data_IF_807678447080
#
_entry.id   IF_807678447080
#
_cell.length_a   1.000
_cell.length_b   1.000
_cell.length_c   1.000
_cell.angle_alpha   90.00
_cell.angle_beta   90.00
_cell.angle_gamma   90.00
#
_symmetry.space_group_name_H-M   'P 1'
#
loop_
_entity.id
_entity.type
_entity.pdbx_description
1 polymer ?
#
# COMPACT_ATOMS: atom_id res chain seq x y z
N UNK A 1 -1.54 -30.37 2.40
CA UNK A 1 -1.06 -29.70 3.40
C UNK A 1 -2.44 -28.80 3.60
N UNK A 2 -3.16 -29.06 4.65
CA UNK A 2 -4.59 -28.24 5.17
C UNK A 2 -3.97 -26.87 6.08
N UNK A 3 -4.82 -26.21 5.81
CA UNK A 3 -4.32 -24.64 6.26
C UNK A 3 -5.38 -24.53 7.11
N UNK A 4 -5.33 -23.62 8.76
CA UNK A 4 -6.65 -23.71 9.31
C UNK A 4 -6.27 -21.58 9.86
N UNK A 5 -6.90 -20.84 9.89
CA UNK A 5 -6.47 -19.88 10.94
C UNK A 5 -7.90 -19.16 11.47
N UNK A 6 -7.75 -18.66 12.36
CA UNK A 6 -8.70 -18.00 13.40
C UNK A 6 -8.01 -16.65 13.92
N UNK A 7 -9.07 -15.93 13.96
CA UNK A 7 -8.00 -14.34 13.92
C UNK A 7 -9.26 -13.40 14.68
N UNK A 8 -9.49 -12.69 16.08
CA UNK A 8 -10.47 -12.11 16.84
C UNK A 8 -9.65 -10.64 17.25
N UNK A 9 -9.55 -9.75 16.33
CA UNK A 9 -9.27 -8.05 16.78
C UNK A 9 -10.58 -7.22 17.06
N UNK A 10 -9.73 -7.01 18.01
CA UNK A 10 -10.38 -5.79 18.63
C UNK A 10 -9.45 -4.70 19.17
N UNK A 11 -10.34 -3.11 18.55
CA UNK A 11 -9.50 -1.80 18.53
C UNK A 11 -10.48 -1.22 18.53
N UNK A 12 -9.77 -0.28 20.09
CA UNK A 12 -10.71 1.03 19.93
C UNK A 12 -9.53 2.24 19.79
N UNK A 13 -10.43 3.12 19.66
CA UNK A 13 -10.05 4.90 18.89
C UNK A 13 -10.61 5.92 19.23
N UNK A 14 -9.72 7.07 19.71
CA UNK A 14 -10.64 8.54 19.97
C UNK A 14 -9.73 9.14 19.36
N UNK A 15 -10.01 10.51 18.85
CA UNK A 15 -9.76 11.59 18.50
C UNK A 15 -10.24 12.66 19.17
N UNK A 16 -10.06 13.90 19.96
CA UNK A 16 -9.98 14.80 20.00
C UNK A 16 -9.85 15.87 19.81
N UNK A 17 -10.44 16.55 19.56
CA UNK A 17 -10.01 18.24 18.44
C UNK A 17 -10.99 19.28 19.50
N UNK A 18 -9.74 20.17 19.78
CA UNK A 18 -10.96 21.42 20.59
C UNK A 18 -10.07 23.02 19.67
N UNK A 19 -11.41 23.05 19.31
CA UNK A 19 -11.03 24.66 18.03
C UNK A 19 -11.60 25.67 19.52
N UNK A 20 -10.12 26.60 19.74
CA UNK A 20 -10.03 27.75 20.29
C UNK A 20 -10.12 28.66 18.91
N UNK A 21 -11.45 29.46 19.08
CA UNK A 21 -11.32 30.36 18.32
C UNK A 21 -10.94 31.41 18.73
N UNK A 22 -10.14 31.77 18.38
CA UNK A 22 -8.92 33.51 18.57
C UNK A 22 -8.21 33.83 16.91
N UNK A 23 -8.91 34.43 16.18
CA UNK A 23 -8.12 36.08 16.15
C UNK A 23 -8.45 36.80 16.29
N UNK A 24 -9.17 37.54 17.50
CA UNK A 24 -9.48 38.77 17.94
C UNK A 24 -7.93 39.15 18.76
N UNK A 25 -6.85 39.09 18.69
CA UNK A 25 -5.68 39.76 19.00
C UNK A 25 -5.52 41.34 19.20
N UNK A 26 -6.63 42.16 19.05
CA UNK A 26 -6.97 43.82 19.55
C UNK A 26 -8.05 44.22 19.69
N UNK A 27 -9.19 43.86 20.28
CA UNK A 27 -10.55 44.24 20.08
C UNK A 27 -10.51 44.40 21.65
N UNK A 28 -10.70 45.43 22.57
CA UNK A 28 -10.79 45.69 24.06
C UNK A 28 -12.28 45.63 25.05
N UNK A 29 -13.51 45.18 23.50
CA UNK A 29 -14.63 45.68 24.31
C UNK A 29 -15.57 43.94 23.46
N UNK A 30 -14.91 42.65 23.40
CA UNK A 30 -15.67 41.92 22.68
C UNK A 30 -15.48 40.83 24.27
N UNK A 31 -16.39 40.58 25.41
CA UNK A 31 -16.62 39.14 25.97
C UNK A 31 -17.09 38.25 24.97
N UNK A 32 -16.46 37.84 23.93
CA UNK A 32 -16.24 36.10 23.26
C UNK A 32 -16.11 35.37 24.74
N UNK A 33 -17.35 34.75 25.35
CA UNK A 33 -17.82 33.56 26.06
C UNK A 33 -16.38 32.26 25.61
N UNK A 34 -15.51 31.96 25.91
CA UNK A 34 -14.66 30.81 25.62
C UNK A 34 -16.02 30.22 25.09
N UNK A 35 -16.60 29.40 23.65
CA UNK A 35 -17.11 28.36 24.12
C UNK A 35 -15.77 27.45 23.19
N UNK A 36 -15.11 26.67 23.81
CA UNK A 36 -14.28 25.98 23.72
C UNK A 36 -15.16 24.84 22.65
N UNK A 37 -15.31 24.57 21.63
CA UNK A 37 -16.27 23.38 21.05
C UNK A 37 -15.22 22.06 20.74
N UNK A 38 -14.91 21.23 21.40
CA UNK A 38 -14.64 20.04 21.65
C UNK A 38 -14.92 19.20 20.34
N UNK A 39 -14.61 18.73 19.66
CA UNK A 39 -15.19 17.43 18.93
C UNK A 39 -14.28 16.19 19.38
N UNK A 40 -15.24 15.35 19.52
CA UNK A 40 -14.60 13.70 20.12
C UNK A 40 -15.06 12.92 18.89
N UNK A 41 -14.06 12.21 18.40
CA UNK A 41 -14.26 10.97 17.07
C UNK A 41 -13.94 9.89 17.87
N UNK A 42 -14.85 8.99 18.20
CA UNK A 42 -14.52 7.05 18.75
C UNK A 42 -14.87 6.44 17.67
N UNK A 43 -14.10 5.20 17.42
CA UNK A 43 -14.37 3.90 16.71
C UNK A 43 -13.93 2.87 17.54
N UNK A 44 -14.98 1.32 17.70
CA UNK A 44 -14.67 0.27 17.96
C UNK A 44 -14.84 -0.23 16.81
N UNK A 45 -13.79 -0.96 16.59
CA UNK A 45 -13.63 -2.23 15.58
C UNK A 45 -13.51 -3.82 15.99
N UNK A 46 -14.33 -4.63 15.69
CA UNK A 46 -14.16 -5.89 15.73
C UNK A 46 -14.37 -6.57 14.65
N UNK A 47 -13.38 -7.78 14.56
CA UNK A 47 -13.46 -8.55 13.72
C UNK A 47 -13.11 -9.84 14.08
N UNK A 48 -13.81 -10.93 13.50
CA UNK A 48 -13.85 -12.06 13.52
C UNK A 48 -13.10 -13.10 12.20
N UNK A 49 -12.49 -13.38 12.05
CA UNK A 49 -12.15 -13.96 10.70
C UNK A 49 -11.62 -15.97 10.80
N UNK A 50 -12.48 -16.46 10.17
CA UNK A 50 -12.00 -17.76 10.16
C UNK A 50 -11.58 -18.11 8.18
N UNK A 51 -10.82 -18.92 8.52
CA UNK A 51 -10.14 -19.67 6.68
C UNK A 51 -9.59 -21.27 6.75
N UNK A 52 -10.17 -21.58 5.73
CA UNK A 52 -9.41 -23.03 5.76
C UNK A 52 -8.83 -23.03 4.20
N UNK A 53 -8.01 -23.57 4.03
CA UNK A 53 -7.11 -24.27 2.98
C UNK A 53 -6.79 -25.25 2.44
N UNK A 54 -6.97 -25.90 1.27
CA UNK A 54 -6.56 -27.09 1.17
C UNK A 54 -5.59 -27.54 -0.12
N UNK A 55 -5.07 -27.35 -0.34
CA UNK A 55 -3.53 -28.07 -1.11
C UNK A 55 -3.26 -29.17 -1.47
N UNK A 56 -3.07 -29.55 -2.81
CA UNK A 56 -2.22 -30.71 -2.85
C UNK A 56 -1.32 -30.16 -4.56
N UNK A 57 -0.08 -31.19 -4.05
CA UNK A 57 1.31 -30.39 -4.91
C UNK A 57 1.79 -31.94 -5.44
N UNK A 58 2.24 -31.43 -6.67
CA UNK A 58 2.83 -32.76 -6.87
C UNK A 58 4.64 -32.29 -6.22
N UNK A 59 5.22 -34.16 -6.61
CA UNK A 59 6.37 -34.50 -5.85
C UNK A 59 7.23 -33.12 -6.45
N UNK A 60 8.89 -32.76 -5.76
CA UNK A 60 9.85 -31.44 -6.07
C UNK A 60 10.82 -32.15 -7.07
N UNK A 61 11.43 -31.72 -8.22
CA UNK A 61 12.40 -32.12 -8.42
C UNK A 61 11.62 -33.03 -10.21
N UNK A 62 10.24 -32.82 -9.91
CA UNK A 62 9.99 -33.48 -11.87
C UNK A 62 9.83 -32.19 -12.42
N UNK A 63 9.89 -32.55 -13.76
CA UNK A 63 9.92 -31.50 -15.23
C UNK A 63 8.66 -30.86 -15.09
N UNK A 64 7.46 -31.84 -14.97
CA UNK A 64 5.91 -30.97 -14.65
C UNK A 64 5.86 -31.00 -13.01
N UNK A 65 5.68 -30.08 -12.70
CA UNK A 65 5.25 -29.70 -11.39
C UNK A 65 3.77 -29.03 -11.68
N UNK A 66 2.97 -29.13 -10.30
CA UNK A 66 1.40 -28.81 -9.97
C UNK A 66 1.00 -28.86 -8.36
N UNK A 67 0.11 -27.41 -8.55
CA UNK A 67 -0.60 -27.43 -7.29
C UNK A 67 -2.17 -27.47 -7.91
N UNK A 68 -3.15 -27.57 -6.61
CA UNK A 68 -4.32 -27.24 -6.81
C UNK A 68 -4.98 -27.71 -5.49
N UNK A 69 -5.85 -26.46 -5.29
CA UNK A 69 -6.66 -26.05 -4.05
C UNK A 69 -7.55 -25.90 -3.91
N UNK A 70 -8.22 -25.71 -2.68
CA UNK A 70 -9.61 -24.55 -2.73
C UNK A 70 -9.40 -23.92 -1.20
N UNK A 71 -10.18 -22.91 -0.96
CA UNK A 71 -9.77 -22.29 -0.02
C UNK A 71 -11.31 -21.35 0.61
N UNK A 72 -11.94 -21.40 1.79
CA UNK A 72 -12.98 -21.02 2.02
C UNK A 72 -12.50 -19.64 3.63
N UNK A 73 -13.08 -18.79 3.34
CA UNK A 73 -13.36 -17.87 4.47
C UNK A 73 -14.49 -17.25 4.63
N UNK A 74 -14.71 -17.04 5.86
CA UNK A 74 -15.91 -15.92 6.85
C UNK A 74 -15.13 -15.15 7.10
N UNK A 75 -15.81 -13.88 7.54
CA UNK A 75 -15.31 -12.46 7.93
C UNK A 75 -16.89 -11.77 9.08
N UNK A 76 -16.60 -11.57 10.01
CA UNK A 76 -17.77 -10.91 10.63
C UNK A 76 -17.23 -9.72 11.01
N UNK A 77 -17.52 -8.51 10.83
CA UNK A 77 -16.80 -7.33 11.42
C UNK A 77 -17.79 -6.27 11.62
N UNK A 78 -17.67 -5.66 12.92
CA UNK A 78 -18.49 -4.59 13.28
C UNK A 78 -17.73 -3.35 13.43
N UNK A 79 -18.14 -2.23 13.17
CA UNK A 79 -17.26 -1.02 12.94
C UNK A 79 -18.21 -0.05 13.71
N UNK A 80 -18.40 0.48 15.24
CA UNK A 80 -19.41 1.10 15.35
C UNK A 80 -18.29 2.39 16.20
N UNK A 81 -19.37 3.44 15.24
CA UNK A 81 -18.33 5.12 15.01
C UNK A 81 -19.24 6.20 15.73
N UNK A 82 -19.10 6.64 15.79
CA UNK A 82 -19.52 8.09 16.25
C UNK A 82 -18.56 9.50 16.50
N UNK A 83 -19.31 10.28 16.12
CA UNK A 83 -18.59 11.91 16.57
C UNK A 83 -19.65 12.87 17.30
N UNK A 84 -18.93 13.31 18.49
CA UNK A 84 -19.40 14.51 18.73
C UNK A 84 -19.15 15.52 18.95
N UNK A 85 -19.88 16.83 19.66
CA UNK A 85 -19.29 18.41 19.91
C UNK A 85 -19.78 18.58 20.95
N UNK A 86 -19.04 18.65 21.87
CA UNK A 86 -19.63 18.84 23.23
C UNK A 86 -21.01 17.48 23.45
N UNK A 87 -21.95 18.32 24.13
CA UNK A 87 -22.68 16.55 24.64
C UNK A 87 -23.74 16.46 23.21
N UNK A 88 -23.43 17.19 22.01
CA UNK A 88 -24.36 16.82 20.90
C UNK A 88 -23.74 15.56 20.43
N UNK A 89 -24.61 14.52 19.53
CA UNK A 89 -23.90 13.89 18.80
C UNK A 89 -24.11 14.12 17.53
N UNK A 90 -23.43 14.41 16.35
CA UNK A 90 -23.31 14.79 15.33
C UNK A 90 -23.50 13.32 13.93
N UNK A 91 -22.56 12.01 14.64
CA UNK A 91 -22.70 11.28 13.63
C UNK A 91 -22.76 10.31 14.69
N UNK A 92 -23.16 9.27 14.65
CA UNK A 92 -23.61 7.41 14.74
C UNK A 92 -23.68 6.58 13.90
N UNK A 93 -23.22 5.89 13.72
CA UNK A 93 -22.95 4.71 12.83
C UNK A 93 -22.72 3.64 13.08
N UNK A 94 -23.40 2.48 13.20
CA UNK A 94 -22.78 1.11 13.23
C UNK A 94 -22.66 0.49 11.80
N UNK A 95 -21.71 -0.23 11.46
CA UNK A 95 -21.50 -0.65 10.32
C UNK A 95 -21.40 -2.29 10.35
N UNK A 96 -21.79 -3.14 10.41
CA UNK A 96 -22.14 -4.53 10.47
C UNK A 96 -22.45 -5.58 9.59
N UNK A 97 -21.07 -6.18 9.11
CA UNK A 97 -20.67 -7.07 8.07
C UNK A 97 -20.51 -8.62 8.13
N UNK A 98 -21.31 -9.42 7.05
CA UNK A 98 -20.59 -10.54 7.22
C UNK A 98 -20.64 -11.10 6.12
N UNK A 99 -19.24 -11.67 5.79
CA UNK A 99 -18.99 -11.82 4.25
C UNK A 99 -18.57 -13.36 4.06
N UNK A 100 -18.65 -13.80 3.45
CA UNK A 100 -17.78 -15.46 2.68
C UNK A 100 -17.18 -15.27 1.47
N UNK A 101 -16.19 -15.75 1.38
CA UNK A 101 -15.44 -16.26 0.16
C UNK A 101 -15.23 -17.41 -0.22
N UNK A 102 -14.94 -18.36 -0.78
CA UNK A 102 -14.24 -18.75 -1.42
C UNK A 102 -13.86 -19.27 -2.76
N UNK A 103 -12.38 -19.89 -3.20
CA UNK A 103 -12.22 -19.86 -4.06
C UNK A 103 -11.63 -21.71 -4.53
N UNK A 104 -11.32 -21.39 -5.93
CA UNK A 104 -10.48 -23.28 -6.47
C UNK A 104 -9.47 -22.46 -7.37
N UNK A 105 -8.56 -23.70 -7.23
CA UNK A 105 -7.15 -23.03 -7.99
C UNK A 105 -6.26 -24.04 -8.46
N UNK A 106 -5.46 -23.35 -9.45
CA UNK A 106 -5.07 -25.16 -9.88
C UNK A 106 -3.77 -24.18 -10.62
N UNK A 107 -2.40 -24.70 -10.82
CA UNK A 107 -0.98 -24.33 -11.70
C UNK A 107 -0.40 -25.62 -11.72
N UNK A 108 0.10 -25.48 -12.94
CA UNK A 108 0.63 -26.28 -13.36
C UNK A 108 2.32 -25.38 -14.00
N UNK A 109 3.28 -26.35 -14.10
CA UNK A 109 4.44 -25.76 -14.69
C UNK A 109 5.46 -26.85 -15.14
N UNK A 110 5.86 -26.83 -16.60
CA UNK A 110 6.80 -27.93 -17.47
C UNK A 110 7.84 -27.26 -17.76
N UNK A 111 9.11 -27.83 -17.72
CA UNK A 111 9.92 -27.65 -18.61
C UNK A 111 9.88 -28.49 -19.50
N UNK A 112 10.17 -27.71 -20.95
CA UNK A 112 9.65 -27.22 -22.25
C UNK A 112 11.41 -28.21 -22.17
N UNK A 113 12.35 -27.24 -21.33
CA UNK A 113 13.94 -27.68 -21.66
C UNK A 113 14.31 -27.45 -20.27
N UNK A 114 15.74 -27.88 -19.84
CA UNK A 114 16.56 -27.32 -18.91
C UNK A 114 16.61 -25.55 -18.49
N UNK A 115 16.36 -24.94 -19.83
CA UNK A 115 16.56 -23.86 -19.47
C UNK A 115 14.79 -22.87 -20.02
N UNK A 116 14.16 -23.88 -20.60
CA UNK A 116 12.74 -22.88 -21.03
C UNK A 116 11.85 -23.63 -20.06
N UNK A 117 11.12 -22.84 -19.18
CA UNK A 117 9.76 -23.52 -18.93
C UNK A 117 8.54 -22.57 -18.85
N UNK A 118 7.51 -23.33 -19.37
CA UNK A 118 6.03 -22.80 -18.80
C UNK A 118 5.23 -23.15 -18.17
N UNK A 119 4.52 -22.03 -17.47
CA UNK A 119 3.38 -22.01 -16.47
C UNK A 119 2.21 -21.54 -16.46
N UNK A 120 0.93 -21.94 -16.36
CA UNK A 120 -0.03 -21.40 -16.15
C UNK A 120 -0.96 -22.13 -15.04
N UNK A 121 -1.71 -20.82 -14.81
CA UNK A 121 -2.46 -21.25 -13.39
C UNK A 121 -4.13 -20.51 -13.84
N UNK A 122 -4.76 -21.24 -12.80
CA UNK A 122 -6.26 -20.49 -13.12
C UNK A 122 -6.77 -20.18 -11.87
N UNK A 123 -7.61 -19.25 -11.27
CA UNK A 123 -8.32 -19.34 -10.27
C UNK A 123 -9.84 -18.66 -10.35
N UNK A 124 -10.30 -19.27 -9.64
CA UNK A 124 -12.11 -18.89 -9.54
C UNK A 124 -12.61 -18.22 -7.97
N UNK A 125 -12.62 -17.15 -8.15
CA UNK A 125 -13.04 -16.61 -6.87
C UNK A 125 -14.40 -16.65 -6.68
N UNK A 126 -15.36 -16.55 -5.58
CA UNK A 126 -16.52 -15.83 -5.47
C UNK A 126 -16.60 -15.57 -4.27
N UNK A 127 -17.32 -14.29 -4.04
CA UNK A 127 -17.00 -13.58 -3.13
C UNK A 127 -18.56 -13.11 -2.34
N UNK A 128 -19.02 -13.42 -1.14
CA UNK A 128 -20.39 -12.71 -0.62
C UNK A 128 -20.67 -12.16 0.37
N UNK A 129 -20.77 -10.60 -0.08
CA UNK A 129 -21.05 -9.57 0.74
C UNK A 129 -22.03 -9.06 1.20
N UNK A 130 -22.54 -8.90 3.04
CA UNK A 130 -23.57 -8.85 3.23
C UNK A 130 -22.94 -7.59 4.45
N UNK A 131 -24.00 -6.59 4.38
CA UNK A 131 -23.98 -5.22 4.81
C UNK A 131 -24.92 -5.69 5.89
N UNK A 132 -25.06 -6.14 6.98
CA UNK A 132 -26.23 -6.40 8.46
C UNK A 132 -26.93 -5.46 8.39
N UNK A 133 -26.09 -4.32 8.81
CA UNK A 133 -26.84 -2.83 9.26
C UNK A 133 -27.75 -2.07 8.37
N UNK A 134 -27.48 -2.05 6.62
CA UNK A 134 -28.30 -2.11 5.65
C UNK A 134 -29.22 -3.05 5.31
N UNK A 135 -28.92 -4.62 5.56
CA UNK A 135 -29.80 -5.34 5.13
C UNK A 135 -28.97 -6.01 3.20
N UNK A 136 -28.43 -5.18 2.70
CA UNK A 136 -27.43 -5.45 1.44
C UNK A 136 -27.14 -6.58 0.95
N UNK A 137 -27.00 -7.20 0.69
CA UNK A 137 -25.97 -8.28 -0.43
C UNK A 137 -25.83 -7.81 -1.58
N UNK A 138 -24.42 -8.78 -2.24
CA UNK A 138 -24.08 -8.71 -3.67
C UNK A 138 -22.71 -9.90 -3.12
N UNK A 139 -23.26 -10.14 -4.54
CA UNK A 139 -21.71 -11.43 -4.88
C UNK A 139 -20.77 -10.93 -5.71
N UNK A 140 -19.75 -10.97 -5.93
CA UNK A 140 -18.69 -10.48 -6.84
C UNK A 140 -17.76 -11.79 -7.28
N UNK A 141 -17.24 -12.21 -8.26
CA UNK A 141 -16.84 -13.11 -8.99
C UNK A 141 -16.04 -12.92 -10.46
N UNK A 142 -14.55 -13.75 -10.16
CA UNK A 142 -14.06 -13.25 -11.36
C UNK A 142 -13.14 -14.96 -11.42
N UNK A 143 -12.71 -14.93 -12.85
CA UNK A 143 -11.64 -15.93 -12.94
C UNK A 143 -10.47 -15.23 -13.48
N UNK A 144 -9.19 -15.90 -12.36
CA UNK A 144 -8.23 -15.14 -12.72
C UNK A 144 -7.22 -16.47 -13.57
N UNK A 145 -7.05 -15.98 -14.85
CA UNK A 145 -6.09 -17.01 -15.46
C UNK A 145 -4.91 -16.17 -15.49
N UNK A 146 -3.70 -16.75 -15.64
CA UNK A 146 -2.37 -16.36 -15.44
C UNK A 146 -1.49 -17.72 -16.18
N UNK A 147 -0.49 -16.72 -17.27
CA UNK A 147 0.76 -17.53 -17.59
C UNK A 147 2.19 -17.15 -17.78
N UNK A 148 3.11 -17.74 -17.76
CA UNK A 148 4.26 -17.30 -17.47
C UNK A 148 5.20 -18.07 -18.33
N UNK A 149 6.04 -17.51 -19.40
CA UNK A 149 7.01 -17.78 -19.59
C UNK A 149 8.65 -17.76 -19.54
N UNK A 150 9.28 -18.51 -18.76
CA UNK A 150 10.66 -17.80 -18.35
C UNK A 150 11.64 -18.84 -18.73
N UNK A 151 12.85 -18.08 -19.24
CA UNK A 151 14.04 -18.42 -19.79
C UNK A 151 14.87 -17.98 -19.13
N UNK A 152 15.88 -19.69 -18.72
CA UNK A 152 17.03 -19.27 -17.67
C UNK A 152 18.34 -19.16 -18.68
N UNK A 153 19.03 -18.55 -19.31
CA UNK A 153 20.32 -18.08 -19.45
C UNK A 153 21.60 -19.21 -19.48
N UNK A 154 21.32 -19.21 -18.02
CA UNK A 154 22.41 -19.75 -16.88
C UNK A 154 21.59 -19.84 -15.70
N UNK A 155 22.04 -20.65 -14.70
CA UNK A 155 21.83 -21.06 -13.36
C UNK A 155 21.19 -19.46 -12.61
N UNK A 156 21.72 -18.57 -12.72
CA UNK A 156 21.71 -17.75 -12.20
C UNK A 156 20.90 -16.68 -13.13
N UNK A 157 20.99 -16.49 -14.01
CA UNK A 157 20.23 -15.60 -14.63
C UNK A 157 19.21 -15.67 -16.17
N UNK A 158 17.88 -15.09 -15.64
CA UNK A 158 16.55 -15.46 -15.94
C UNK A 158 16.13 -14.30 -16.80
N UNK A 159 15.19 -14.33 -17.87
CA UNK A 159 13.92 -13.58 -18.40
C UNK A 159 12.92 -14.09 -18.14
N UNK A 160 11.37 -13.16 -17.98
CA UNK A 160 10.38 -13.94 -18.00
C UNK A 160 9.69 -13.02 -18.59
N UNK A 161 8.36 -13.59 -19.07
CA UNK A 161 6.94 -12.98 -19.16
C UNK A 161 5.72 -13.31 -18.71
N UNK A 162 4.91 -12.70 -18.40
CA UNK A 162 4.07 -13.41 -17.60
C UNK A 162 2.52 -11.80 -18.28
N UNK A 163 1.48 -12.78 -18.28
CA UNK A 163 0.17 -12.42 -18.41
C UNK A 163 -0.18 -12.47 -17.27
N UNK A 164 -1.64 -11.85 -16.65
CA UNK A 164 -2.69 -12.49 -15.70
C UNK A 164 -3.63 -11.67 -15.36
N UNK A 165 -4.70 -12.25 -14.86
CA UNK A 165 -5.78 -11.50 -14.56
C UNK A 165 -5.82 -11.60 -12.67
N UNK A 166 -5.82 -10.01 -12.20
CA UNK A 166 -6.04 -9.64 -10.70
C UNK A 166 -7.35 -9.57 -10.36
N UNK A 167 -8.22 -9.90 -8.85
CA UNK A 167 -9.30 -9.16 -8.86
C UNK A 167 -9.54 -9.05 -7.23
N UNK A 168 -10.40 -7.67 -7.73
CA UNK A 168 -9.98 -7.20 -6.16
C UNK A 168 -11.64 -7.04 -5.73
N UNK A 169 -12.49 -7.52 -4.69
CA UNK A 169 -13.98 -8.00 -4.61
C UNK A 169 -14.41 -6.05 -4.15
N UNK A 170 -16.20 -6.01 -4.90
CA UNK A 170 -16.44 -4.63 -4.65
C UNK A 170 -16.77 -5.10 -3.32
N UNK A 171 -17.79 -4.15 -2.57
CA UNK A 171 -18.43 -4.02 -1.38
C UNK A 171 -19.19 -2.59 -1.05
N UNK A 172 -19.86 -2.66 0.64
CA UNK A 172 -20.43 -1.75 0.83
C UNK A 172 -19.97 -0.46 1.59
N UNK A 173 -19.93 0.53 1.48
CA UNK A 173 -19.72 1.78 2.39
C UNK A 173 -20.68 2.07 3.72
N UNK A 174 -20.07 2.89 4.51
CA UNK A 174 -20.88 3.54 5.39
C UNK A 174 -21.73 4.48 4.73
N UNK A 175 -22.93 4.43 5.30
CA UNK A 175 -24.17 5.32 4.57
C UNK A 175 -24.96 5.22 3.17
N UNK A 176 -24.89 3.98 3.43
CA UNK A 176 -25.41 3.09 2.19
C UNK A 176 -25.24 2.93 1.23
N UNK A 177 -23.92 3.74 0.67
CA UNK A 177 -23.74 3.09 -0.72
C UNK A 177 -22.53 1.88 -1.32
N UNK A 178 -21.82 1.80 -2.75
CA UNK A 178 -21.64 0.52 -2.87
C UNK A 178 -20.54 0.64 -4.09
N UNK A 179 -19.46 0.00 -4.07
CA UNK A 179 -18.58 0.24 -5.07
C UNK A 179 -18.43 -1.08 -5.17
N UNK A 180 -17.99 -1.11 -7.02
CA UNK A 180 -18.18 -2.38 -7.85
C UNK A 180 -16.95 -3.07 -7.17
N UNK A 181 -16.57 -4.84 -7.59
CA UNK A 181 -15.37 -5.31 -8.06
C UNK A 181 -13.90 -4.66 -9.10
N UNK A 182 -13.23 -4.50 -8.58
CA UNK A 182 -11.98 -4.20 -9.31
C UNK A 182 -11.07 -5.60 -10.02
N UNK A 183 -11.18 -5.19 -11.71
CA UNK A 183 -10.51 -6.31 -11.98
C UNK A 183 -9.25 -5.78 -12.96
N UNK A 184 -8.12 -6.58 -13.27
CA UNK A 184 -6.52 -6.00 -13.37
C UNK A 184 -6.17 -6.95 -14.75
N UNK A 185 -5.71 -6.63 -15.75
CA UNK A 185 -5.16 -7.48 -16.67
C UNK A 185 -3.77 -7.09 -16.51
N UNK A 186 -3.08 -7.71 -16.51
CA UNK A 186 -0.91 -7.10 -16.71
C UNK A 186 -0.79 -8.01 -17.45
N UNK A 187 0.34 -7.25 -18.07
CA UNK A 187 1.38 -7.69 -19.11
C UNK A 187 2.49 -7.41 -18.17
N UNK A 188 3.35 -8.38 -17.91
CA UNK A 188 5.07 -7.58 -17.46
C UNK A 188 6.28 -8.50 -18.12
N UNK A 189 7.17 -8.29 -18.02
CA UNK A 189 7.94 -8.52 -18.81
C UNK A 189 9.45 -8.58 -17.40
N UNK A 190 10.06 -9.60 -17.68
CA UNK A 190 11.60 -8.71 -16.55
C UNK A 190 12.51 -9.69 -16.42
N UNK A 191 13.67 -9.24 -15.78
CA UNK A 191 14.39 -10.35 -15.90
C UNK A 191 15.39 -10.13 -14.33
N UNK A 192 15.68 -11.61 -13.92
CA UNK A 192 16.34 -11.91 -12.93
C UNK A 192 18.20 -11.91 -12.92
N UNK A 193 19.17 -11.66 -12.29
CA UNK A 193 20.30 -11.63 -12.80
C UNK A 193 21.01 -11.44 -11.29
N UNK A 194 22.28 -12.45 -10.94
CA UNK A 194 23.02 -12.97 -10.31
C UNK A 194 24.59 -12.53 -10.88
N UNK A 195 25.50 -11.99 -10.54
CA UNK A 195 26.56 -12.12 -11.34
C UNK A 195 28.15 -12.11 -10.32
N UNK A 196 29.18 -12.12 -10.56
CA UNK A 196 30.59 -12.03 -9.82
C UNK A 196 30.19 -12.88 -8.47
N UNK A 197 30.12 -13.96 -8.95
CA UNK A 197 29.76 -15.25 -7.65
C UNK A 197 29.22 -14.57 -6.37
N UNK A 198 27.86 -14.36 -7.07
CA UNK A 198 26.56 -13.61 -5.94
C UNK A 198 26.76 -12.00 -5.26
N UNK A 199 28.22 -11.31 -6.22
CA UNK A 199 28.71 -10.24 -5.17
C UNK A 199 27.82 -9.01 -6.40
N UNK A 200 27.00 -9.22 -7.18
CA UNK A 200 25.67 -8.17 -8.22
C UNK A 200 24.67 -8.80 -8.13
N UNK A 201 23.43 -8.20 -7.87
CA UNK A 201 22.38 -8.74 -8.13
C UNK A 201 21.88 -7.46 -8.48
N UNK A 202 20.91 -7.95 -10.15
CA UNK A 202 20.15 -6.88 -10.58
C UNK A 202 19.04 -7.14 -11.25
N UNK A 203 18.02 -7.18 -11.07
CA UNK A 203 16.39 -7.33 -11.41
C UNK A 203 15.73 -6.25 -12.23
N UNK A 204 14.85 -6.50 -13.12
CA UNK A 204 14.00 -5.24 -13.69
C UNK A 204 12.87 -5.80 -14.65
N UNK A 205 12.19 -5.24 -14.37
CA UNK A 205 10.85 -5.24 -15.02
C UNK A 205 9.96 -4.27 -15.87
N UNK A 206 8.94 -4.57 -17.03
CA UNK A 206 8.47 -3.33 -17.08
C UNK A 206 6.78 -4.25 -17.43
N UNK A 207 5.72 -3.24 -17.35
CA UNK A 207 4.68 -3.83 -17.08
C UNK A 207 3.69 -2.95 -17.98
N UNK A 208 2.14 -3.31 -18.19
CA UNK A 208 1.51 -3.17 -18.32
C UNK A 208 0.44 -3.27 -18.01
N UNK A 209 -0.98 -2.61 -17.29
CA UNK A 209 -2.07 -2.83 -17.13
C UNK A 209 -2.78 -1.95 -17.23
N UNK A 210 -4.35 -2.79 -17.39
CA UNK A 210 -5.36 -2.15 -17.58
C UNK A 210 -6.77 -2.88 -16.57
N UNK A 211 -7.04 -1.70 -15.81
CA UNK A 211 -7.67 -1.78 -14.21
C UNK A 211 -9.30 -1.08 -15.14
N UNK A 212 -10.17 -2.50 -14.52
CA UNK A 212 -11.66 -2.02 -14.83
C UNK A 212 -12.08 -1.85 -13.60
N UNK A 213 -13.25 -0.84 -13.46
CA UNK A 213 -13.68 -0.36 -12.30
C UNK A 213 -12.44 -0.10 -11.28
N UNK A 214 -11.32 0.44 -11.40
CA UNK A 214 -10.55 0.77 -10.25
C UNK A 214 -11.04 1.16 -9.13
N UNK A 215 -10.64 0.76 -7.92
CA UNK A 215 -11.08 1.51 -6.54
C UNK A 215 -10.37 2.34 -5.91
N UNK A 216 -10.69 3.85 -5.84
CA UNK A 216 -10.08 4.60 -5.01
C UNK A 216 -10.49 4.74 -3.64
N UNK A 217 -9.92 5.24 -2.59
CA UNK A 217 -10.89 5.63 -1.41
C UNK A 217 -10.45 7.52 -1.59
N UNK A 218 -11.70 7.89 -0.71
CA UNK A 218 -12.01 9.41 -0.68
C UNK A 218 -12.60 9.40 1.02
N UNK A 219 -12.27 10.99 1.38
CA UNK A 219 -12.81 11.42 2.99
C UNK A 219 -14.03 12.04 2.46
N UNK A 220 -15.01 12.19 2.70
CA UNK A 220 -16.55 12.94 2.74
C UNK A 220 -16.50 13.39 4.04
N UNK A 221 -16.24 14.28 5.09
CA UNK A 221 -16.20 15.14 5.94
C UNK A 221 -17.79 15.40 6.14
N UNK A 222 -18.51 15.94 5.44
CA UNK A 222 -19.97 16.11 5.58
C UNK A 222 -20.47 14.87 6.69
N UNK A 223 -20.30 13.59 6.05
CA UNK A 223 -20.60 12.52 6.59
C UNK A 223 -19.58 11.96 7.96
N UNK A 224 -18.22 12.39 7.98
CA UNK A 224 -17.41 11.62 8.40
C UNK A 224 -16.76 10.64 8.38
N UNK A 225 -17.27 10.03 7.14
CA UNK A 225 -16.47 8.73 6.86
C UNK A 225 -15.64 8.77 5.63
N UNK A 226 -14.94 7.80 5.30
CA UNK A 226 -14.23 6.86 4.14
C UNK A 226 -15.09 6.68 3.23
N UNK A 227 -15.12 6.61 2.04
CA UNK A 227 -15.69 6.10 1.03
C UNK A 227 -14.85 5.24 0.08
N UNK A 228 -15.06 4.59 -0.68
CA UNK A 228 -14.51 3.78 -2.00
C UNK A 228 -15.05 4.13 -3.41
N UNK A 229 -14.58 4.19 -4.19
CA UNK A 229 -15.40 4.50 -5.44
C UNK A 229 -14.79 3.75 -6.64
N UNK A 230 -15.45 4.05 -7.63
CA UNK A 230 -14.52 3.48 -9.07
C UNK A 230 -14.62 4.62 -10.20
N UNK A 231 -13.36 3.87 -10.73
CA UNK A 231 -13.22 4.53 -12.45
C UNK A 231 -13.27 3.48 -13.28
N UNK A 232 -14.04 4.03 -13.70
CA UNK A 232 -14.71 3.02 -15.27
C UNK A 232 -13.27 2.30 -15.98
N UNK A 233 -12.50 3.19 -15.86
CA UNK A 233 -11.21 2.29 -16.46
C UNK A 233 -10.00 3.40 -16.49
N UNK A 234 -8.59 2.67 -16.17
CA UNK A 234 -7.31 3.11 -15.90
C UNK A 234 -6.50 2.11 -16.80
N UNK A 235 -5.87 2.78 -17.27
CA UNK A 235 -4.13 1.95 -17.89
C UNK A 235 -2.86 2.46 -16.79
N UNK A 236 -2.18 1.17 -16.79
CA UNK A 236 -1.19 1.47 -15.94
C UNK A 236 -0.29 1.05 -16.36
N UNK A 237 1.46 1.82 -16.76
CA UNK A 237 2.41 1.23 -17.19
C UNK A 237 3.27 1.65 -16.01
N UNK A 238 4.18 1.01 -16.39
CA UNK A 238 5.90 1.04 -15.44
C UNK A 238 7.21 -0.16 -15.24
N UNK A 239 7.97 1.05 -14.73
CA UNK A 239 9.34 0.16 -14.88
C UNK A 239 9.63 -0.04 -13.61
N UNK A 240 10.29 -1.14 -13.04
CA UNK A 240 11.02 -0.94 -12.06
C UNK A 240 13.07 -2.13 -12.63
N UNK A 241 13.50 -1.37 -11.39
CA UNK A 241 14.74 -1.78 -11.46
C UNK A 241 15.65 -1.80 -10.20
N UNK A 242 16.17 -2.81 -9.77
CA UNK A 242 16.40 -2.64 -8.58
C UNK A 242 18.18 -3.37 -8.84
N UNK A 243 19.19 -3.02 -7.81
CA UNK A 243 20.12 -3.72 -7.99
C UNK A 243 20.85 -3.77 -6.07
N UNK A 244 21.95 -4.80 -6.31
CA UNK A 244 22.87 -4.64 -5.14
C UNK A 244 23.78 -5.32 -5.37
N UNK A 245 25.01 -4.43 -4.78
CA UNK A 245 26.47 -5.01 -5.38
C UNK A 245 27.31 -5.10 -4.15
N UNK A 246 27.67 -5.78 -3.57
CA UNK A 246 29.48 -5.93 -2.71
C UNK A 246 30.71 -5.25 -3.76
N UNK A 247 30.97 -4.25 -3.77
CA UNK A 247 32.02 -3.31 -4.73
C UNK A 247 33.73 -4.13 -3.60
N UNK A 248 33.74 -4.17 -2.29
CA UNK A 248 34.16 -4.97 -1.96
C UNK A 248 34.11 -5.49 -0.71
N UNK A 249 34.72 -6.60 0.08
CA UNK A 249 34.21 -7.41 1.22
C UNK A 249 33.41 -6.33 2.70
N UNK A 250 33.82 -5.12 2.84
CA UNK A 250 33.29 -3.99 3.28
C UNK A 250 32.44 -3.07 2.87
N UNK A 251 32.42 -2.76 1.91
CA UNK A 251 31.73 -2.13 0.96
C UNK A 251 30.31 -1.96 -0.42
N UNK A 252 29.49 -1.97 0.21
CA UNK A 252 28.18 -1.68 -0.29
C UNK A 252 27.41 -0.90 -0.94
N UNK A 253 26.88 -1.08 -2.34
CA UNK A 253 25.82 0.01 -3.00
C UNK A 253 24.84 -0.84 -3.37
N UNK A 254 23.80 0.02 -3.16
CA UNK A 254 22.51 -0.55 -3.12
C UNK A 254 21.24 0.42 -3.86
N UNK A 255 20.63 0.35 -4.85
CA UNK A 255 19.42 1.10 -5.24
C UNK A 255 17.98 0.80 -5.77
N UNK A 256 17.36 1.04 -6.16
CA UNK A 256 15.98 1.03 -6.94
C UNK A 256 15.42 1.82 -7.22
N UNK A 257 14.85 1.55 -8.91
CA UNK A 257 14.11 2.80 -9.67
C UNK A 257 12.50 2.32 -9.38
N UNK A 258 11.65 2.57 -9.34
CA UNK A 258 10.03 2.37 -9.66
C UNK A 258 9.62 3.48 -10.25
N UNK A 259 8.94 3.34 -11.82
CA UNK A 259 8.28 4.72 -12.57
C UNK A 259 6.92 3.93 -12.42
N UNK A 260 5.82 4.59 -12.41
CA UNK A 260 4.48 4.39 -12.19
C UNK A 260 3.32 5.15 -13.37
N UNK A 261 3.18 5.04 -14.16
CA UNK A 261 1.96 6.20 -14.81
C UNK A 261 0.65 5.46 -15.01
N UNK A 262 0.00 6.29 -14.46
CA UNK A 262 -1.30 5.92 -14.42
C UNK A 262 -2.12 6.95 -15.74
N UNK A 263 -3.03 6.65 -16.13
CA UNK A 263 -3.91 7.31 -16.70
C UNK A 263 -5.48 6.87 -17.06
N UNK A 264 -6.45 7.69 -16.54
CA UNK A 264 -8.28 7.74 -16.39
C UNK A 264 -8.38 7.33 -18.00
N UNK A 265 -8.53 6.08 -18.61
CA UNK A 265 -8.99 6.23 -19.50
C UNK A 265 -10.58 6.35 -19.98
N UNK A 266 -11.52 6.18 -18.79
CA UNK A 266 -12.87 6.26 -18.86
C UNK A 266 -13.53 6.72 -17.54
N UNK A 267 -14.59 7.67 -17.47
CA UNK A 267 -14.88 7.65 -16.05
C UNK A 267 -16.40 8.62 -16.42
N UNK A 268 -17.04 7.65 -16.76
CA UNK A 268 -19.05 8.27 -17.04
C UNK A 268 -18.93 8.97 -16.07
N UNK A 269 -18.73 8.76 -14.67
CA UNK A 269 -19.51 9.67 -13.76
C UNK A 269 -18.80 11.26 -14.08
N UNK A 270 -17.21 11.36 -14.11
CA UNK A 270 -17.10 12.78 -14.49
C UNK A 270 -15.64 12.52 -15.78
N UNK A 271 -16.50 12.68 -17.07
CA UNK A 271 -16.02 12.21 -18.61
C UNK A 271 -14.53 13.93 -18.53
N UNK A 272 -14.44 14.68 -17.43
CA UNK A 272 -13.74 15.97 -17.50
C UNK A 272 -12.57 15.62 -17.34
N UNK A 273 -11.99 14.52 -16.18
CA UNK A 273 -11.04 13.88 -15.75
C UNK A 273 -10.55 12.52 -16.32
N UNK A 274 -11.04 12.22 -17.63
CA UNK A 274 -10.76 11.38 -18.50
C UNK A 274 -9.27 12.10 -19.27
N UNK A 275 -7.94 11.63 -19.05
CA UNK A 275 -6.46 11.52 -19.29
C UNK A 275 -6.24 12.15 -18.20
N UNK A 276 -6.47 12.34 -16.58
CA UNK A 276 -5.98 12.56 -16.09
C UNK A 276 -5.12 11.44 -15.05
N UNK A 277 -4.00 11.74 -14.00
CA UNK A 277 -3.32 10.62 -13.25
C UNK A 277 -4.45 9.85 -12.61
N UNK A 278 -4.32 8.78 -11.72
CA UNK A 278 -5.30 8.19 -10.60
C UNK A 278 -4.56 9.44 -9.59
N UNK A 279 -5.87 9.34 -8.37
CA UNK A 279 -5.45 9.82 -6.90
C UNK A 279 -4.21 9.00 -6.56
N UNK A 280 -3.66 9.86 -5.42
CA UNK A 280 -2.16 9.57 -4.74
C UNK A 280 -1.23 8.95 -5.49
N UNK A 281 -1.08 8.78 -7.29
CA UNK A 281 0.15 8.56 -8.47
C UNK A 281 1.13 9.31 -7.87
N UNK A 282 2.13 8.67 -7.60
CA UNK A 282 3.07 8.85 -7.50
C UNK A 282 4.51 8.46 -8.84
N UNK A 283 4.65 9.71 -9.63
CA UNK A 283 5.06 9.06 -11.09
C UNK A 283 6.54 8.42 -11.09
N UNK A 284 7.27 8.58 -9.59
CA UNK A 284 8.94 7.32 -9.79
C UNK A 284 9.33 7.54 -8.47
N UNK A 285 9.99 6.66 -8.00
CA UNK A 285 10.53 6.72 -6.80
C UNK A 285 11.83 6.49 -6.98
N UNK A 286 12.99 7.07 -6.48
CA UNK A 286 14.50 6.71 -6.65
C UNK A 286 14.94 6.01 -5.02
N UNK A 287 15.84 5.39 -4.86
CA UNK A 287 16.57 4.92 -3.88
C UNK A 287 18.12 4.93 -4.36
N UNK A 288 19.22 5.50 -3.37
CA UNK A 288 20.09 4.92 -3.65
C UNK A 288 20.75 4.94 -2.05
N UNK A 289 21.87 3.87 -1.77
CA UNK A 289 22.41 3.68 -0.37
C UNK A 289 23.70 3.57 -0.72
N UNK A 290 24.26 3.25 0.21
CA UNK A 290 25.79 2.81 0.40
C UNK A 290 26.05 2.54 1.64
N UNK A 291 26.61 1.13 1.86
CA UNK A 291 27.01 0.82 3.37
C UNK A 291 28.14 0.34 3.08
N UNK A 292 28.83 0.79 4.52
CA UNK A 292 30.39 0.69 4.57
C UNK A 292 31.13 0.31 5.71
N UNK A 293 31.41 -1.25 5.85
CA UNK A 293 32.06 -1.57 7.03
C UNK A 293 33.37 -1.62 7.49
N UNK A 294 34.07 -1.19 8.91
CA UNK A 294 35.54 -0.57 9.21
C UNK A 294 35.26 -1.03 10.42
N UNK A 295 36.73 -1.37 11.18
CA UNK A 295 36.88 -1.10 12.31
C UNK A 295 37.08 -0.55 13.06
N UNK A 296 37.24 -0.13 14.34
CA UNK A 296 37.04 0.95 15.40
C UNK A 296 38.38 0.15 16.51
N UNK A 297 39.17 -0.46 16.47
CA UNK A 297 39.98 -1.22 17.29
C UNK A 297 39.26 -2.48 18.03
N UNK A 298 38.72 -2.75 18.80
CA UNK A 298 38.20 -3.40 19.50
C UNK A 298 36.52 -3.55 18.72
N UNK A 299 35.75 -2.17 18.02
CA UNK A 299 34.42 -2.11 17.63
C UNK A 299 34.60 -2.31 16.24
N UNK A 300 33.49 -3.13 15.77
CA UNK A 300 32.97 -3.74 14.58
C UNK A 300 32.01 -2.11 14.20
N UNK A 301 32.09 -1.42 12.92
CA UNK A 301 31.34 -0.26 12.95
C UNK A 301 30.63 -0.04 11.33
N UNK A 302 29.46 0.23 11.16
CA UNK A 302 29.31 0.20 9.86
C UNK A 302 28.28 1.47 9.96
N UNK A 303 28.72 2.32 9.06
CA UNK A 303 27.99 3.19 8.14
C UNK A 303 27.04 3.03 7.22
N UNK A 304 26.20 3.10 6.98
CA UNK A 304 24.83 3.54 6.02
C UNK A 304 24.36 4.91 5.78
N UNK A 305 24.37 5.17 4.77
CA UNK A 305 23.87 6.40 4.18
C UNK A 305 22.89 6.03 2.96
N UNK A 306 22.12 6.70 2.69
CA UNK A 306 20.53 6.63 1.48
C UNK A 306 20.36 7.93 1.00
N UNK A 307 19.71 7.63 -0.20
CA UNK A 307 19.10 8.80 -0.19
C UNK A 307 17.62 8.55 -1.14
N UNK A 308 16.08 8.96 -0.97
CA UNK A 308 15.50 8.83 -1.48
C UNK A 308 15.05 9.80 -2.25
N UNK A 309 14.44 9.63 -3.78
CA UNK A 309 13.62 11.13 -4.31
C UNK A 309 12.59 10.21 -4.81
N UNK A 310 11.08 11.18 -4.13
CA UNK A 310 10.05 10.85 -4.67
C UNK A 310 9.33 11.53 -5.89
N UNK A 311 9.56 11.49 -7.38
CA UNK A 311 8.72 12.30 -8.69
C UNK A 311 7.61 12.89 -7.71
N UNK A 312 6.88 13.53 -8.96
CA UNK A 312 5.42 14.32 -8.47
C UNK A 312 4.56 13.80 -8.47
N UNK A 313 3.51 13.92 -7.42
CA UNK A 313 2.37 12.99 -7.12
C UNK A 313 1.33 14.24 -7.08
N UNK A 314 0.27 13.46 -7.77
CA UNK A 314 -1.15 13.69 -7.76
C UNK A 314 -1.99 13.40 -6.71
N UNK A 315 -2.66 14.53 -5.74
CA UNK A 315 -3.73 13.93 -4.71
C UNK A 315 -4.76 13.40 -5.10
N UNK A 316 -5.31 14.19 -5.72
CA UNK A 316 -6.68 13.91 -6.45
C UNK A 316 -6.83 14.01 -8.07
N UNK A 317 -8.08 12.85 -8.26
CA UNK A 317 -8.41 12.85 -9.69
C UNK A 317 -8.57 13.78 -10.72
N UNK A 318 -9.10 15.17 -10.09
CA UNK A 318 -8.55 16.39 -11.11
C UNK A 318 -6.89 16.77 -11.71
N UNK A 319 -5.96 16.11 -11.00
CA UNK A 319 -4.82 16.68 -10.77
C UNK A 319 -4.19 17.94 -10.56
N UNK A 320 -5.15 19.17 -9.96
CA UNK A 320 -5.07 20.61 -9.54
C UNK A 320 -4.52 20.23 -8.79
N UNK A 321 -4.20 19.53 -7.70
CA UNK A 321 -2.98 19.74 -6.40
C UNK A 321 -1.69 18.48 -6.32
N UNK A 322 -0.68 19.21 -6.30
CA UNK A 322 0.33 18.49 -6.85
C UNK A 322 1.30 18.92 -5.75
N UNK A 323 1.72 17.47 -5.36
CA UNK A 323 3.01 17.93 -4.52
C UNK A 323 4.52 17.58 -6.01
N UNK A 324 5.51 18.69 -5.75
CA UNK A 324 6.29 18.95 -6.32
C UNK A 324 7.49 17.77 -5.36
N UNK A 325 8.65 16.82 -6.53
CA UNK A 325 9.31 15.97 -6.18
C UNK A 325 10.53 16.48 -4.96
N UNK A 326 9.92 15.50 -3.40
CA UNK A 326 10.95 15.80 -2.36
C UNK A 326 12.06 14.54 -2.55
N UNK A 327 13.03 15.03 -1.81
CA UNK A 327 14.63 14.52 -1.41
C UNK A 327 14.81 14.29 -0.07
N UNK A 328 15.00 12.64 0.24
CA UNK A 328 14.97 12.79 1.72
C UNK A 328 16.49 11.86 1.95
N UNK A 329 17.45 12.71 2.75
CA UNK A 329 18.78 11.78 3.18
C UNK A 329 18.66 11.44 4.46
N UNK A 330 19.21 10.17 4.55
CA UNK A 330 19.00 9.03 5.60
C UNK A 330 20.68 8.71 6.30
N UNK A 331 20.52 8.50 7.05
CA UNK A 331 22.22 7.83 7.78
C UNK A 331 22.31 7.37 9.21
N UNK A 332 22.54 6.08 9.25
CA UNK A 332 22.74 5.48 10.28
C UNK A 332 24.35 5.00 10.60
N UNK A 333 24.58 4.96 11.51
CA UNK A 333 26.33 4.65 12.39
C UNK A 333 25.77 3.29 13.92
N UNK A 334 26.37 2.09 13.19
CA UNK A 334 25.77 1.40 13.70
C UNK A 334 27.24 0.99 14.63
N UNK A 335 27.90 0.78 16.09
CA UNK A 335 28.79 0.57 16.55
C UNK A 335 28.43 -0.86 17.28
N UNK A 336 29.21 -1.81 17.15
CA UNK A 336 29.32 -3.19 18.03
C UNK A 336 30.43 -3.44 18.74
N UNK A 337 30.46 -4.23 19.87
CA UNK A 337 31.73 -4.39 20.92
C UNK A 337 30.91 -5.58 21.56
N UNK A 338 31.14 -6.94 21.20
CA UNK A 338 30.39 -8.45 22.23
C UNK A 338 29.04 -8.14 22.12
N UNK A 339 28.60 -8.45 23.47
CA UNK A 339 26.91 -8.18 23.25
C UNK A 339 26.16 -7.33 23.29
N UNK A 340 27.08 -5.36 23.17
CA UNK A 340 26.57 -4.17 22.66
C UNK A 340 26.73 -3.59 21.63
N UNK A 341 25.31 -3.02 21.11
CA UNK A 341 25.07 -2.70 19.74
C UNK A 341 24.34 -1.51 20.42
N UNK A 342 25.00 -0.33 19.45
CA UNK A 342 24.93 1.49 19.59
C UNK A 342 24.44 1.83 18.17
N UNK A 343 23.43 2.47 17.85
CA UNK A 343 22.50 2.90 16.89
C UNK A 343 23.00 4.53 16.37
N UNK A 344 23.32 4.88 15.98
CA UNK A 344 22.83 6.24 16.09
C UNK A 344 22.28 6.24 14.94
N UNK A 345 21.11 7.45 14.24
CA UNK A 345 20.40 7.46 12.92
C UNK A 345 20.13 8.91 13.16
N UNK A 346 19.59 8.73 11.83
CA UNK A 346 19.53 10.77 11.18
C UNK A 346 18.52 10.20 10.14
N UNK A 347 17.45 10.56 10.30
CA UNK A 347 16.13 11.05 9.23
C UNK A 347 16.08 12.28 8.37
N UNK A 348 15.49 12.00 7.69
CA UNK A 348 15.22 13.61 6.52
C UNK A 348 16.26 14.88 6.98
N UNK A 349 17.59 14.34 6.63
CA UNK A 349 18.86 15.19 7.13
C UNK A 349 19.05 16.34 6.21
N UNK A 350 18.20 16.72 5.65
CA UNK A 350 17.95 17.87 4.52
C UNK A 350 16.83 18.90 5.02
N UNK A 351 15.92 18.09 5.97
CA UNK A 351 15.04 19.19 6.44
C UNK A 351 13.89 19.46 5.80
N UNK A 352 13.37 18.19 5.03
CA UNK A 352 12.34 18.55 3.35
C UNK A 352 10.80 18.64 4.07
N UNK A 353 10.23 19.64 4.05
CA UNK A 353 8.56 19.58 4.37
C UNK A 353 7.88 19.06 2.85
N UNK A 354 7.57 18.46 3.60
CA UNK A 354 6.41 17.53 2.53
C UNK A 354 5.02 16.96 3.43
N UNK A 355 4.17 16.80 2.19
CA UNK A 355 3.20 16.12 2.90
C UNK A 355 2.41 14.69 2.70
N UNK A 356 2.57 13.97 3.66
CA UNK A 356 2.37 12.59 3.87
C UNK A 356 1.18 12.35 3.42
N UNK A 357 -0.05 12.99 3.52
CA UNK A 357 -1.55 13.01 2.69
C UNK A 357 -1.68 14.82 2.83
N UNK A 358 -2.69 15.19 1.44
CA UNK A 358 -3.33 16.44 1.29
C UNK A 358 -4.79 15.87 0.76
N UNK A 359 -5.84 16.91 1.56
CA UNK A 359 -7.39 16.77 0.87
C UNK A 359 -7.65 18.00 0.56
N UNK A 360 -7.77 18.21 -0.57
CA UNK A 360 -8.49 19.44 -1.23
C UNK A 360 -10.26 19.45 -0.43
N UNK A 361 -10.35 20.57 0.07
CA UNK A 361 -11.76 21.55 0.07
C UNK A 361 -12.98 20.92 -0.75
N UNK A 362 -12.54 20.47 -2.38
CA UNK A 362 -13.55 20.16 -3.07
C UNK A 362 -13.91 18.81 -3.42
N UNK A 363 -12.86 18.26 -2.44
CA UNK A 363 -12.53 16.85 -2.02
C UNK A 363 -14.17 16.38 -0.63
N UNK A 364 -13.42 17.69 0.06
CA UNK A 364 -13.78 17.40 1.47
C UNK A 364 -15.22 18.19 1.94
N UNK A 365 -15.59 19.05 1.15
CA UNK A 365 -16.76 19.72 1.41
C UNK A 365 -17.07 20.26 2.80
N UNK A 366 -15.80 20.64 3.41
CA UNK A 366 -16.47 21.38 4.43
C UNK A 366 -17.12 23.42 4.27
N UNK A 367 -17.01 23.91 5.45
CA UNK A 367 -17.52 25.21 5.25
C UNK A 367 -16.43 25.72 5.12
N UNK A 368 -16.54 26.56 4.25
CA UNK A 368 -14.84 27.42 3.76
C UNK A 368 -14.20 26.87 2.80
N UNK A 369 -13.40 27.53 2.16
CA UNK A 369 -11.84 26.78 1.06
C UNK A 369 -10.81 26.47 2.16
N UNK A 370 -11.42 25.61 2.68
CA UNK A 370 -10.77 25.31 3.93
C UNK A 370 -9.45 23.58 3.19
N UNK A 371 -8.66 23.64 3.05
CA UNK A 371 -7.75 22.13 2.65
C UNK A 371 -6.87 21.80 3.67
N UNK A 372 -6.95 20.43 3.81
CA UNK A 372 -6.27 20.00 4.62
C UNK A 372 -4.66 19.03 4.67
N UNK A 373 -3.55 18.95 5.23
CA UNK A 373 -2.63 18.49 4.93
C UNK A 373 -2.20 17.84 6.08
N UNK A 374 -1.36 17.17 5.82
CA UNK A 374 -0.63 15.90 7.03
C UNK A 374 0.59 15.98 7.08
N UNK A 375 1.69 16.98 7.49
CA UNK A 375 2.83 17.15 7.22
C UNK A 375 4.09 15.59 7.63
N UNK A 376 4.78 15.36 6.78
CA UNK A 376 6.19 14.60 6.88
C UNK A 376 6.71 14.36 8.74
N UNK A 377 7.38 13.84 8.79
CA UNK A 377 8.22 13.72 9.85
C UNK A 377 9.19 14.87 9.61
N UNK A 378 9.65 16.41 10.18
CA UNK A 378 10.90 16.85 10.58
C UNK A 378 11.84 15.84 10.53
N UNK A 379 13.19 16.68 9.97
CA UNK A 379 14.28 15.93 10.67
C UNK A 379 14.64 15.39 11.51
N UNK A 380 14.92 14.52 11.85
CA UNK A 380 15.00 13.91 13.19
C UNK A 380 16.34 12.56 13.16
N UNK A 381 16.27 12.60 14.82
CA UNK A 381 17.75 12.02 15.64
C UNK A 381 17.44 11.17 16.26
N UNK A 382 18.34 9.97 16.34
CA UNK A 382 18.03 9.07 17.54
C UNK A 382 19.39 8.19 17.87
N UNK A 383 18.87 7.64 19.00
CA UNK A 383 19.96 6.72 19.32
C UNK A 383 19.33 5.17 19.83
N UNK A 384 20.01 4.01 19.58
CA UNK A 384 18.93 3.25 20.15
C UNK A 384 20.05 2.10 20.29
N UNK A 385 19.92 1.76 21.90
CA UNK A 385 21.06 0.67 22.36
C UNK A 385 20.51 -0.73 22.86
N UNK A 386 21.15 -1.55 22.28
CA UNK A 386 20.66 -2.79 22.51
C UNK A 386 22.01 -3.80 22.90
N UNK A 387 21.67 -4.63 24.02
CA UNK A 387 22.43 -5.39 24.83
C UNK A 387 21.95 -6.96 24.83
N UNK A 388 22.61 -7.75 24.24
CA UNK A 388 22.07 -9.15 24.09
C UNK A 388 22.92 -10.59 25.31
N UNK A 389 21.99 -10.80 25.92
CA UNK A 389 21.84 -11.72 27.28
C UNK A 389 22.26 -13.08 27.11
#
# INVERSE_FOLDING_TARGET
MFGYNDLEEDYFGDADWTYLQSPLWDQPHIQAKNVARTWTQAQDLDVELTSHELRWTSAYGERFRWIAGGFHQETNRTLDFFVTQGPQTFLDSVNDNENKAWAVFGQAEYDLTDQLEVSGSIRYDRDKRHQVSSGKKETFDAWQPKATLTYAFTDNNLVYATYGTGFRSGGFNGGNSMFQDETLKNYEMGSKNTFFDNRLVVNGAAYFSQSDDFQFFYVDISRGIQLIDNIDEVDIKGLELEFQGLVTSNFQLFGSLGITDTKIEKYSLFPKLEGNHTPKNTLYTVNLGAQYGFNLGPVDATLRLGVERRGKKYWHPDNVEVQDPITLYNARLTLEKGDFRVVFWGKNLGDEKYYTDFVDHQYFQLPGEIDIGFLGQPRSFGVDVRYDF
#
